data_IF_455573400506
#
_entry.id   IF_455573400506
#
_cell.length_a   1.000
_cell.length_b   1.000
_cell.length_c   1.000
_cell.angle_alpha   90.00
_cell.angle_beta   90.00
_cell.angle_gamma   90.00
#
_symmetry.space_group_name_H-M   'P 1'
#
loop_
_entity.id
_entity.type
_entity.pdbx_description
1 polymer ?
#
# COMPACT_ATOMS: atom_id res chain seq x y z
N UNK A 1 19.62 -8.28 4.18
CA UNK A 1 18.68 -7.13 4.27
C UNK A 1 19.09 -6.14 3.46
N UNK A 2 18.17 -5.81 2.29
CA UNK A 2 18.39 -4.62 1.07
C UNK A 2 19.43 -3.85 1.21
N UNK A 3 19.36 -2.63 2.41
CA UNK A 3 20.38 -1.86 3.09
C UNK A 3 21.56 -2.38 3.53
N UNK A 4 22.01 -3.73 4.30
CA UNK A 4 23.21 -4.21 4.22
C UNK A 4 24.18 -4.46 3.28
N UNK A 5 23.15 -5.11 2.26
CA UNK A 5 24.09 -5.26 0.46
C UNK A 5 24.17 -3.95 -0.38
N UNK A 6 23.21 -3.16 -0.02
CA UNK A 6 23.15 -2.45 -1.18
C UNK A 6 23.63 -1.07 -0.60
N UNK A 7 24.34 -0.55 0.53
CA UNK A 7 24.88 0.43 0.96
C UNK A 7 25.77 0.10 2.07
N UNK A 8 26.55 -1.32 1.97
CA UNK A 8 27.61 -1.98 2.39
C UNK A 8 27.93 -1.32 3.93
N UNK A 9 26.42 -1.46 4.93
CA UNK A 9 26.12 -1.11 6.51
C UNK A 9 26.30 -2.20 6.69
N UNK A 10 26.83 -1.72 8.31
CA UNK A 10 26.85 -2.61 9.24
C UNK A 10 25.16 -2.81 9.35
N UNK A 11 24.98 -4.01 9.87
CA UNK A 11 23.98 -4.71 10.65
C UNK A 11 22.89 -3.49 11.48
N UNK A 12 23.52 -2.94 12.42
CA UNK A 12 22.80 -2.54 12.99
C UNK A 12 22.59 -0.76 12.49
N UNK A 13 23.44 -0.36 11.50
CA UNK A 13 23.27 1.18 10.98
C UNK A 13 22.24 0.85 9.82
N UNK A 14 22.31 -0.38 9.30
CA UNK A 14 21.27 -0.40 8.25
C UNK A 14 19.64 -0.66 8.83
N UNK A 15 19.80 -1.20 9.91
CA UNK A 15 18.34 -0.90 10.78
C UNK A 15 17.94 0.55 10.99
N UNK A 16 19.02 0.69 11.87
CA UNK A 16 18.89 2.22 12.11
C UNK A 16 18.34 3.73 11.33
N UNK A 17 19.07 3.17 9.87
CA UNK A 17 19.15 4.02 8.78
C UNK A 17 17.36 3.84 8.15
N UNK A 18 17.01 2.53 8.00
CA UNK A 18 15.56 2.00 7.49
C UNK A 18 14.63 2.77 8.28
N UNK A 19 14.81 2.89 9.82
CA UNK A 19 13.98 3.21 10.82
C UNK A 19 13.62 4.87 10.72
N UNK A 20 15.18 5.11 10.45
CA UNK A 20 14.79 6.65 10.53
C UNK A 20 14.46 7.16 8.81
N UNK A 21 14.32 6.41 7.89
CA UNK A 21 13.37 6.89 6.36
C UNK A 21 12.33 6.89 6.73
N UNK A 22 12.05 5.33 7.40
CA UNK A 22 10.37 5.21 7.23
C UNK A 22 9.75 5.88 7.92
N UNK A 23 10.28 6.48 9.10
CA UNK A 23 9.47 7.65 10.01
C UNK A 23 9.54 8.78 9.31
N UNK A 24 11.17 9.33 8.77
CA UNK A 24 10.70 10.68 8.46
C UNK A 24 10.10 10.77 7.11
N UNK A 25 9.67 9.79 6.01
CA UNK A 25 9.46 9.97 5.07
C UNK A 25 7.85 9.19 4.40
N UNK A 26 7.80 8.21 5.68
CA UNK A 26 6.45 7.12 5.11
C UNK A 26 6.78 5.86 4.81
N UNK A 27 8.10 6.22 4.03
CA UNK A 27 8.81 4.70 3.38
C UNK A 27 10.28 4.66 3.45
N UNK A 28 10.86 3.82 3.77
CA UNK A 28 12.09 3.45 3.32
C UNK A 28 12.97 4.08 2.38
N UNK A 29 11.66 3.49 0.86
CA UNK A 29 12.41 3.88 -0.30
C UNK A 29 12.69 5.39 -0.51
N UNK A 30 12.06 6.24 0.04
CA UNK A 30 11.78 7.53 -0.69
C UNK A 30 13.54 8.14 0.17
N UNK A 31 13.78 7.57 1.29
CA UNK A 31 14.92 7.93 1.54
C UNK A 31 16.17 7.87 0.97
N UNK A 32 16.02 5.93 0.57
CA UNK A 32 17.03 6.04 -0.91
C UNK A 32 16.85 6.68 -2.05
N UNK A 33 16.02 6.63 -2.50
CA UNK A 33 16.18 7.40 -3.50
C UNK A 33 16.49 9.14 -3.45
N UNK A 34 16.46 9.60 -2.36
CA UNK A 34 16.96 11.03 -1.78
C UNK A 34 18.50 11.12 -1.74
N UNK A 35 18.68 10.24 -0.70
CA UNK A 35 20.49 10.29 -0.65
C UNK A 35 21.14 9.50 -0.53
N UNK A 36 20.85 8.46 -1.21
CA UNK A 36 21.66 7.19 -2.06
C UNK A 36 20.80 6.70 -3.52
N UNK A 37 20.13 7.88 -4.25
CA UNK A 37 20.14 7.98 -5.92
C UNK A 37 19.39 6.68 -6.17
N UNK A 38 19.06 5.29 -5.38
CA UNK A 38 18.27 3.91 -5.68
C UNK A 38 17.09 4.40 -6.41
N UNK A 39 17.00 4.25 -7.59
CA UNK A 39 15.54 3.82 -8.19
C UNK A 39 14.70 2.75 -7.51
N UNK A 40 13.53 3.81 -7.41
CA UNK A 40 12.37 3.17 -6.31
C UNK A 40 11.66 1.82 -6.68
N UNK A 41 11.98 1.49 -8.62
CA UNK A 41 11.72 0.53 -8.98
C UNK A 41 12.53 -0.60 -8.74
N UNK A 42 13.73 -0.37 -8.93
CA UNK A 42 14.86 -1.34 -8.73
C UNK A 42 14.82 -1.95 -7.12
N UNK A 43 14.51 -0.78 -6.44
CA UNK A 43 14.31 -1.32 -4.65
C UNK A 43 12.71 -2.49 -4.50
N UNK A 44 11.96 -1.90 -5.34
CA UNK A 44 10.93 -2.68 -5.49
C UNK A 44 11.26 -4.20 -5.81
N UNK A 45 11.64 -4.31 -7.26
CA UNK A 45 11.99 -5.69 -8.04
C UNK A 45 12.90 -6.83 -6.83
N UNK A 46 13.89 -6.05 -5.84
CA UNK A 46 14.47 -7.15 -5.34
C UNK A 46 14.33 -7.14 -3.45
N UNK A 47 12.78 -6.17 -3.46
CA UNK A 47 11.91 -6.19 -1.75
C UNK A 47 10.85 -6.94 -2.45
N UNK A 48 10.04 -5.95 -2.38
CA UNK A 48 8.58 -6.61 -2.57
C UNK A 48 8.00 -7.77 -3.63
N UNK A 49 8.64 -7.34 -4.57
CA UNK A 49 8.67 -8.39 -5.93
C UNK A 49 9.44 -9.50 -5.67
N UNK A 50 9.97 -9.85 -4.84
CA UNK A 50 11.42 -10.54 -4.80
C UNK A 50 10.81 -12.08 -3.89
N UNK A 51 9.84 -11.36 -2.59
CA UNK A 51 9.04 -12.02 -1.54
C UNK A 51 8.66 -13.59 -2.59
N UNK A 52 8.88 -14.88 -1.84
CA UNK A 52 8.08 -15.74 -2.29
C UNK A 52 6.44 -16.12 -1.69
N UNK A 53 5.53 -14.79 -2.28
CA UNK A 53 4.15 -14.81 -1.53
C UNK A 53 3.17 -16.25 -1.71
N UNK A 54 3.14 -16.72 -2.58
CA UNK A 54 2.86 -18.02 -2.83
C UNK A 54 2.93 -19.00 -1.67
N UNK A 55 3.88 -19.02 -1.11
CA UNK A 55 4.36 -19.95 0.11
C UNK A 55 3.90 -19.50 1.54
N UNK A 56 3.30 -18.46 1.13
CA UNK A 56 2.86 -17.71 2.56
C UNK A 56 2.04 -16.99 2.71
N UNK A 57 1.14 -16.33 1.47
CA UNK A 57 -0.59 -16.03 1.77
C UNK A 57 -1.06 -17.48 0.21
N UNK A 58 -2.11 -17.48 1.27
CA UNK A 58 -3.23 -18.74 1.15
C UNK A 58 -4.63 -17.98 0.99
N UNK A 59 -5.82 -18.35 0.26
CA UNK A 59 -7.16 -18.18 0.29
C UNK A 59 -7.56 -17.88 1.60
N UNK A 60 -8.22 -16.61 1.42
CA UNK A 60 -8.88 -16.50 3.03
C UNK A 60 -10.26 -16.38 2.81
N UNK A 61 -11.04 -17.89 3.06
CA UNK A 61 -12.28 -17.78 2.98
C UNK A 61 -13.02 -16.65 4.02
N UNK A 62 -12.56 -16.67 5.13
CA UNK A 62 -13.43 -15.61 5.92
C UNK A 62 -13.29 -14.69 5.63
N UNK A 63 -12.16 -14.08 5.38
CA UNK A 63 -12.43 -12.56 4.43
C UNK A 63 -13.27 -12.01 3.72
N UNK A 64 -12.80 -13.37 2.31
CA UNK A 64 -13.71 -13.42 0.90
C UNK A 64 -15.72 -12.85 1.62
N UNK A 65 -15.87 -13.98 2.68
CA UNK A 65 -17.22 -13.94 3.26
C UNK A 65 -17.60 -12.33 3.84
N UNK A 66 -16.66 -12.01 4.60
CA UNK A 66 -17.09 -10.24 5.19
C UNK A 66 -16.90 -9.58 3.81
N UNK A 67 -15.58 -9.49 3.23
CA UNK A 67 -16.05 -8.41 2.02
C UNK A 67 -17.09 -8.96 1.05
N UNK A 68 -17.74 -9.77 1.13
CA UNK A 68 -19.02 -10.18 0.22
C UNK A 68 -20.40 -10.22 0.90
N UNK A 69 -20.54 -9.92 2.16
CA UNK A 69 -21.48 -9.00 3.21
C UNK A 69 -21.59 -7.59 2.94
N UNK A 70 -20.77 -6.86 2.19
CA UNK A 70 -20.99 -5.52 1.91
C UNK A 70 -21.75 -5.29 0.92
N UNK A 71 -23.01 -4.57 1.12
CA UNK A 71 -23.77 -4.23 0.38
C UNK A 71 -23.26 -3.15 -0.78
N UNK A 72 -23.01 -3.49 -2.33
CA UNK A 72 -22.28 -3.22 -3.22
C UNK A 72 -22.91 -1.94 -4.00
N UNK A 73 -24.27 -1.95 -3.75
CA UNK A 73 -24.97 -0.43 -4.31
C UNK A 73 -25.19 0.57 -3.28
N UNK A 74 -24.68 0.12 -2.01
CA UNK A 74 -23.80 1.30 -0.94
C UNK A 74 -22.27 1.66 -0.98
N UNK A 75 -21.85 0.74 -0.98
CA UNK A 75 -20.46 0.68 -0.63
C UNK A 75 -19.65 0.20 -1.74
N UNK A 76 -18.48 1.07 -2.01
CA UNK A 76 -17.15 0.44 -2.69
C UNK A 76 -16.06 0.43 -2.33
N UNK A 77 -15.84 -1.09 -2.76
CA UNK A 77 -14.46 -1.25 -1.79
C UNK A 77 -13.01 -0.92 -2.77
N UNK A 78 -12.43 -0.05 -2.05
CA UNK A 78 -11.35 0.39 -2.93
C UNK A 78 -10.21 0.07 -1.86
N UNK A 79 -8.95 -0.55 -2.54
CA UNK A 79 -7.63 -0.85 -2.33
C UNK A 79 -6.35 0.28 -2.18
N UNK A 80 -5.87 0.78 -0.83
CA UNK A 80 -5.13 1.47 -0.70
C UNK A 80 -4.26 1.68 0.46
N UNK A 81 -3.10 1.82 -0.32
CA UNK A 81 -1.52 0.58 -0.29
C UNK A 81 -0.28 1.61 -0.27
N UNK A 82 0.95 1.63 0.44
CA UNK A 82 2.07 2.27 0.67
C UNK A 82 2.83 1.19 -0.50
N UNK A 83 1.99 0.10 -0.62
CA UNK A 83 3.33 -0.88 -1.53
C UNK A 83 3.16 -0.35 -3.19
N UNK A 84 4.07 -1.08 -4.14
CA UNK A 84 3.31 -0.84 -5.55
C UNK A 84 2.62 -1.48 -5.72
N UNK A 85 2.00 -1.41 -7.02
CA UNK A 85 0.72 -1.79 -7.99
C UNK A 85 0.97 -3.24 -7.45
N UNK A 86 2.42 -3.87 -8.43
CA UNK A 86 2.20 -5.34 -8.60
C UNK A 86 2.27 -6.04 -7.63
N UNK A 87 2.94 -5.71 -5.95
CA UNK A 87 2.89 -6.15 -4.53
C UNK A 87 1.27 -6.38 -4.39
N UNK A 88 0.47 -4.89 -4.48
CA UNK A 88 -0.45 -4.78 -3.96
C UNK A 88 -1.55 -5.80 -4.65
N UNK A 89 -1.63 -5.84 -5.54
CA UNK A 89 -2.33 -6.79 -6.66
C UNK A 89 -2.21 -8.30 -6.64
N UNK A 90 -0.47 -8.87 -6.19
CA UNK A 90 -0.44 -9.78 -6.08
C UNK A 90 -1.07 -10.44 -4.45
N UNK A 91 -0.86 -9.86 -3.49
CA UNK A 91 -1.52 -10.19 -2.40
C UNK A 91 -2.82 -10.18 -2.69
N UNK A 92 -3.39 -9.29 -3.10
CA UNK A 92 -5.72 -9.80 -2.88
C UNK A 92 -5.72 -11.16 -3.64
N UNK A 93 -4.67 -11.11 -5.13
CA UNK A 93 -5.21 -12.28 -5.95
C UNK A 93 -4.94 -13.82 -5.11
N UNK A 94 -4.13 -14.05 -4.36
CA UNK A 94 -3.61 -15.36 -3.48
C UNK A 94 -4.56 -14.96 -2.23
N UNK A 95 -5.27 -14.32 -1.85
CA UNK A 95 -5.76 -14.02 -0.62
C UNK A 95 -7.16 -14.50 -1.16
N UNK A 96 -7.49 -14.33 -2.60
CA UNK A 96 -8.61 -14.65 -3.49
C UNK A 96 -9.59 -13.78 -3.35
N UNK A 97 -9.24 -12.25 -3.22
CA UNK A 97 -10.73 -11.72 -3.24
C UNK A 97 -10.38 -10.41 -4.08
N UNK A 98 -9.12 -10.33 -5.42
CA UNK A 98 -8.98 -9.44 -5.76
C UNK A 98 -10.69 -9.10 -6.81
N UNK A 99 -11.53 -9.85 -6.83
CA UNK A 99 -12.35 -9.62 -8.15
C UNK A 99 -13.66 -8.67 -6.74
N UNK A 100 -13.35 -8.61 -5.56
CA UNK A 100 -13.94 -7.94 -4.58
C UNK A 100 -13.49 -6.35 -4.79
N UNK A 101 -12.37 -6.02 -5.25
CA UNK A 101 -12.07 -4.39 -5.09
C UNK A 101 -12.52 -3.34 -6.72
N UNK A 102 -13.03 -2.53 -6.61
CA UNK A 102 -13.41 -2.09 -7.88
C UNK A 102 -11.60 -1.16 -8.39
N UNK A 103 -10.76 -0.76 -7.41
CA UNK A 103 -10.05 -0.29 -7.65
C UNK A 103 -8.89 -0.49 -6.66
N UNK A 104 -7.88 0.41 -7.44
CA UNK A 104 -6.45 0.36 -5.92
C UNK A 104 -5.86 1.84 -6.21
N UNK A 105 -5.94 2.55 -5.00
CA UNK A 105 -4.65 3.19 -4.93
C UNK A 105 -3.37 2.53 -4.42
N UNK A 106 -2.09 3.27 -5.08
CA UNK A 106 -0.86 2.69 -4.58
C UNK A 106 -0.03 3.96 -4.83
N UNK A 107 1.58 3.26 -3.82
CA UNK A 107 2.62 4.93 -4.06
C UNK A 107 3.38 4.29 -5.17
N UNK A 108 3.22 5.42 -6.42
CA UNK A 108 3.63 5.19 -7.62
C UNK A 108 5.07 5.44 -7.65
N UNK A 109 5.83 4.04 -7.80
CA UNK A 109 7.05 3.75 -7.46
C UNK A 109 7.76 4.61 -8.52
N UNK A 110 7.23 4.94 -10.04
CA UNK A 110 7.58 5.46 -11.14
C UNK A 110 7.60 6.86 -11.27
N UNK A 111 6.96 7.52 -10.60
CA UNK A 111 6.77 9.30 -9.72
C UNK A 111 7.96 9.49 -9.14
N UNK A 112 8.47 10.63 -9.47
CA UNK A 112 9.10 11.44 -8.03
C UNK A 112 8.83 13.13 -7.51
N UNK A 113 8.40 13.12 -6.19
CA UNK A 113 8.49 12.91 -5.07
C UNK A 113 7.67 11.70 -4.69
N UNK A 114 7.98 10.61 -4.25
CA UNK A 114 7.04 9.82 -4.11
C UNK A 114 5.56 10.08 -3.04
N UNK A 115 4.26 9.40 -3.17
CA UNK A 115 2.98 9.77 -2.55
C UNK A 115 2.64 9.09 -1.77
N UNK A 116 3.00 9.16 -0.76
CA UNK A 116 2.77 7.58 0.03
C UNK A 116 1.82 8.12 1.58
N UNK A 117 1.11 7.18 1.96
CA UNK A 117 0.60 7.42 3.55
C UNK A 117 1.66 7.48 4.66
N UNK A 118 1.72 8.23 5.60
CA UNK A 118 0.67 9.47 6.24
C UNK A 118 0.20 10.57 5.68
N UNK A 119 0.91 10.94 4.32
CA UNK A 119 0.84 12.27 3.75
C UNK A 119 -0.79 12.65 2.85
N UNK A 120 -1.57 13.77 3.18
CA UNK A 120 -2.69 14.53 2.69
C UNK A 120 -2.79 14.25 1.35
N UNK A 121 -1.54 14.25 0.83
CA UNK A 121 -1.86 14.18 -1.23
C UNK A 121 -2.10 12.78 -1.52
N UNK A 122 -1.55 11.51 -0.57
CA UNK A 122 -1.58 10.47 -0.77
C UNK A 122 -3.46 9.85 -0.52
N UNK A 123 -4.00 10.56 0.74
CA UNK A 123 -5.72 10.18 0.72
C UNK A 123 -6.40 10.84 -0.15
N UNK A 124 -6.13 11.97 -0.84
CA UNK A 124 -6.89 13.26 -1.82
C UNK A 124 -6.50 12.04 -3.09
N UNK A 125 -5.71 11.87 -3.00
CA UNK A 125 -5.24 10.52 -4.35
C UNK A 125 -6.01 9.72 -4.19
N UNK A 126 -6.44 8.86 -3.22
CA UNK A 126 -7.49 7.88 -3.42
C UNK A 126 -9.42 8.13 -3.07
N UNK A 127 -9.18 9.26 -2.39
CA UNK A 127 -10.50 9.68 -2.74
C UNK A 127 -11.19 10.11 -4.09
N UNK A 128 -9.81 10.64 -4.91
CA UNK A 128 -10.09 11.03 -6.24
C UNK A 128 -10.92 9.33 -6.92
N UNK A 129 -9.74 8.83 -7.21
CA UNK A 129 -9.32 7.91 -7.75
C UNK A 129 -10.71 6.17 -7.39
N UNK A 130 -10.97 6.48 -6.16
CA UNK A 130 -12.51 5.89 -5.98
C UNK A 130 -13.58 6.93 -6.18
N UNK A 131 -13.64 7.87 -6.48
CA UNK A 131 -14.75 8.59 -7.08
C UNK A 131 -15.36 9.01 -5.58
N UNK A 132 -14.84 9.09 -4.56
CA UNK A 132 -16.15 9.56 -3.09
C UNK A 132 -15.83 10.95 -3.50
N UNK A 133 -17.19 11.51 -2.90
CA UNK A 133 -17.83 12.80 -3.05
C UNK A 133 -16.89 13.92 -2.25
N UNK A 134 -16.39 13.11 -0.96
CA UNK A 134 -16.07 14.30 0.27
C UNK A 134 -15.33 13.18 1.07
N UNK A 135 -14.12 13.70 1.89
CA UNK A 135 -13.96 13.26 2.77
C UNK A 135 -14.96 11.77 4.35
N UNK A 136 -16.02 13.03 4.45
CA UNK A 136 -17.25 12.42 5.03
C UNK A 136 -17.38 10.80 4.65
N UNK A 137 -17.84 10.77 3.56
CA UNK A 137 -17.76 9.82 2.64
C UNK A 137 -17.16 8.73 2.59
N UNK A 138 -16.02 8.91 3.48
CA UNK A 138 -14.76 7.60 3.40
C UNK A 138 -14.75 6.93 4.55
N UNK A 139 -14.82 5.42 4.45
CA UNK A 139 -14.37 4.50 5.74
C UNK A 139 -12.79 4.10 5.47
N UNK A 140 -12.18 4.05 6.40
CA UNK A 140 -10.62 3.81 6.45
C UNK A 140 -10.68 2.64 7.30
N UNK A 141 -9.90 1.70 6.73
CA UNK A 141 -9.89 -0.10 8.04
C UNK A 141 -7.94 -0.18 8.12
N UNK A 142 -7.43 0.92 8.62
CA UNK A 142 -6.04 0.48 8.65
C UNK A 142 -5.39 0.42 9.64
N UNK A 143 -4.12 -0.37 10.05
CA UNK A 143 -3.51 0.01 11.59
C UNK A 143 -2.59 1.10 11.10
N UNK A 144 -1.64 1.71 12.00
CA UNK A 144 -0.67 2.25 11.68
C UNK A 144 0.50 2.02 11.11
N UNK A 145 0.99 1.03 11.75
CA UNK A 145 2.63 0.63 11.35
C UNK A 145 2.84 -0.76 10.62
N UNK A 146 1.83 -0.99 9.22
CA UNK A 146 2.13 -2.20 8.72
C UNK A 146 1.75 -1.81 6.93
N UNK A 147 2.25 -1.98 5.72
CA UNK A 147 2.56 -1.53 4.35
C UNK A 147 1.19 -1.78 3.46
N UNK A 148 0.42 -2.98 4.16
CA UNK A 148 -1.01 -2.92 3.49
C UNK A 148 -2.17 -3.02 4.76
N UNK A 149 -3.30 -2.45 4.73
CA UNK A 149 -4.39 -3.10 3.70
C UNK A 149 -5.65 -2.19 4.03
N UNK A 150 -6.35 -1.78 3.13
CA UNK A 150 -8.02 -1.87 3.19
C UNK A 150 -8.45 -0.23 3.50
N UNK A 151 -9.57 0.14 1.92
CA UNK A 151 -10.25 1.29 2.22
C UNK A 151 -11.72 0.76 2.01
N UNK A 152 -12.85 1.52 2.93
CA UNK A 152 -14.28 1.05 2.40
C UNK A 152 -14.37 2.55 1.63
N UNK A 153 -15.14 2.48 0.65
CA UNK A 153 -15.22 4.23 0.38
C UNK A 153 -16.77 4.41 -0.14
N UNK A 154 -17.47 5.38 0.16
CA UNK A 154 -19.13 5.57 -0.02
C UNK A 154 -19.80 4.54 0.81
N UNK A 155 -21.56 5.21 1.01
CA UNK A 155 -22.29 6.16 0.98
C UNK A 155 -23.66 6.19 1.85
N UNK A 156 -24.12 7.30 1.88
CA UNK A 156 -25.23 7.45 1.15
C UNK A 156 -25.58 8.58 0.66
N UNK A 157 -25.66 8.46 -0.77
CA UNK A 157 -26.20 9.83 -1.64
C UNK A 157 -27.49 10.53 -0.17
N UNK A 158 -27.86 11.25 -0.04
CA UNK A 158 -28.92 12.30 0.29
C UNK A 158 -29.82 12.22 -0.85
N UNK A 159 -31.06 12.17 -0.36
CA UNK A 159 -32.20 11.83 -1.40
C UNK A 159 -32.08 13.32 -2.02
#
# INVERSE_FOLDING_TARGET
MYFINRLSLPPADAVALHRTYYTQYGLSVEGLALHHKIDPLEYNAMVDDALPLEDIIYPDSRLRRLLQDFDRSKVRLWLFTNAYANHGKRVVRLLGVDDLFDGITYCDYGSFPLVCKPRDAMYAKAQVEAGAASPGDCYFVGESSAPVYWSLLTSPWRR
#
